data_IF_262578464125
#
_entry.id   IF_262578464125
#
_cell.length_a   1.000
_cell.length_b   1.000
_cell.length_c   1.000
_cell.angle_alpha   90.00
_cell.angle_beta   90.00
_cell.angle_gamma   90.00
#
_symmetry.space_group_name_H-M   'P 1'
#
loop_
_entity.id
_entity.type
_entity.pdbx_description
1 polymer ?
#
# COMPACT_ATOMS: atom_id res chain seq x y z
N UNK A 1 -45.82 94.92 -13.28
CA UNK A 1 -44.87 94.55 -13.95
C UNK A 1 -44.38 94.21 -12.69
N UNK A 2 -43.79 92.55 -12.95
CA UNK A 2 -43.09 92.16 -11.45
C UNK A 2 -41.42 92.99 -11.35
N UNK A 3 -41.45 93.40 -10.54
CA UNK A 3 -39.78 93.85 -10.56
C UNK A 3 -38.47 92.23 -11.04
N UNK A 4 -38.26 92.75 -12.19
CA UNK A 4 -36.79 92.19 -12.58
C UNK A 4 -35.67 91.83 -11.97
N UNK A 5 -35.26 92.75 -10.58
CA UNK A 5 -34.70 92.47 -9.36
C UNK A 5 -34.72 90.96 -8.47
N UNK A 6 -35.86 91.05 -8.30
CA UNK A 6 -36.83 89.87 -7.05
C UNK A 6 -36.12 88.74 -7.79
N UNK A 7 -36.50 88.06 -9.62
CA UNK A 7 -36.13 87.04 -9.98
C UNK A 7 -34.78 86.66 -10.28
N UNK A 8 -33.90 87.51 -9.98
CA UNK A 8 -32.50 87.46 -9.95
C UNK A 8 -31.86 87.07 -8.67
N UNK A 9 -33.12 87.04 -7.76
CA UNK A 9 -32.26 87.21 -6.34
C UNK A 9 -32.71 85.81 -6.03
N UNK A 10 -33.71 85.27 -6.61
CA UNK A 10 -34.30 84.02 -6.24
C UNK A 10 -33.77 83.24 -7.02
N UNK A 11 -32.74 83.33 -8.32
CA UNK A 11 -32.54 82.61 -8.80
C UNK A 11 -31.07 81.61 -7.98
N UNK A 12 -30.54 83.14 -7.42
CA UNK A 12 -29.37 83.32 -6.96
C UNK A 12 -29.98 82.42 -5.39
N UNK A 13 -30.68 82.66 -4.82
CA UNK A 13 -30.60 81.65 -3.90
C UNK A 13 -30.89 79.91 -4.31
N UNK A 14 -31.48 80.12 -5.11
CA UNK A 14 -31.93 78.32 -6.00
C UNK A 14 -30.75 77.63 -5.93
N UNK A 15 -29.73 78.57 -6.99
CA UNK A 15 -28.17 77.77 -7.15
C UNK A 15 -27.37 77.21 -6.06
N UNK A 16 -27.24 78.48 -4.61
CA UNK A 16 -26.89 78.01 -3.31
C UNK A 16 -27.40 77.10 -2.68
N UNK A 17 -28.58 76.93 -3.03
CA UNK A 17 -29.24 76.13 -2.67
C UNK A 17 -29.32 74.36 -2.88
N UNK A 18 -29.22 74.49 -4.08
CA UNK A 18 -28.69 72.91 -5.25
C UNK A 18 -27.44 72.58 -5.10
N UNK A 19 -26.47 73.72 -4.84
CA UNK A 19 -24.87 73.58 -4.61
C UNK A 19 -25.02 72.81 -3.21
N UNK A 20 -25.94 73.51 -2.15
CA UNK A 20 -25.20 72.87 -0.81
C UNK A 20 -26.09 71.47 -0.57
N UNK A 21 -27.61 71.14 -1.50
CA UNK A 21 -27.98 69.73 -1.31
C UNK A 21 -26.85 68.82 -1.96
N UNK A 22 -26.28 69.37 -3.34
CA UNK A 22 -24.76 68.72 -3.43
C UNK A 22 -23.73 68.14 -2.80
N UNK A 23 -23.53 69.09 -2.15
CA UNK A 23 -22.33 68.97 -1.04
C UNK A 23 -22.70 68.12 -0.21
N UNK A 24 -24.12 68.07 0.49
CA UNK A 24 -24.41 67.56 1.32
C UNK A 24 -24.47 65.66 0.90
N UNK A 25 -24.94 65.41 -0.43
CA UNK A 25 -25.12 64.71 -1.14
C UNK A 25 -23.84 63.87 -0.89
N UNK A 26 -23.08 64.40 -1.57
CA UNK A 26 -21.70 64.69 -1.68
C UNK A 26 -20.66 63.94 -0.52
N UNK A 27 -21.28 64.35 0.36
CA UNK A 27 -21.05 64.05 1.84
C UNK A 27 -20.98 62.80 2.59
N UNK A 28 -22.59 62.93 1.87
CA UNK A 28 -23.01 61.44 2.47
C UNK A 28 -22.86 60.47 2.28
N UNK A 29 -22.37 60.70 0.63
CA UNK A 29 -21.25 59.67 -0.16
C UNK A 29 -19.84 58.73 -0.01
N UNK A 30 -19.60 59.79 1.22
CA UNK A 30 -18.13 59.28 1.58
C UNK A 30 -17.86 57.71 2.35
N UNK A 31 -18.11 57.02 1.09
CA UNK A 31 -17.47 55.47 0.94
C UNK A 31 -17.17 55.11 2.60
N UNK A 32 -17.77 54.72 3.43
CA UNK A 32 -17.61 53.83 4.33
C UNK A 32 -16.72 52.85 3.80
N UNK A 33 -15.59 52.68 4.62
CA UNK A 33 -13.92 52.61 4.00
C UNK A 33 -15.01 50.64 4.61
N UNK A 34 -14.43 50.01 3.03
CA UNK A 34 -15.38 48.58 2.77
C UNK A 34 -15.37 47.97 3.74
N UNK A 35 -14.39 48.21 4.74
CA UNK A 35 -14.38 46.68 5.66
C UNK A 35 -15.54 46.87 6.95
N UNK A 36 -16.05 48.02 7.10
CA UNK A 36 -16.99 48.25 8.01
C UNK A 36 -18.33 47.90 7.08
N UNK A 37 -18.91 47.73 5.77
CA UNK A 37 -19.94 47.55 5.44
C UNK A 37 -20.41 45.98 5.41
N UNK A 38 -21.31 45.78 6.42
CA UNK A 38 -21.73 44.30 7.12
C UNK A 38 -22.00 43.47 6.10
N UNK A 39 -22.34 43.60 4.58
CA UNK A 39 -23.10 42.47 3.46
C UNK A 39 -21.64 42.66 2.68
N UNK A 40 -20.13 43.27 2.89
CA UNK A 40 -18.93 42.87 2.39
C UNK A 40 -18.97 41.22 2.88
N UNK A 41 -18.86 41.83 4.22
CA UNK A 41 -18.29 40.80 5.65
C UNK A 41 -19.09 39.62 4.80
N UNK A 42 -20.20 39.87 5.11
CA UNK A 42 -20.69 38.58 5.27
C UNK A 42 -20.68 37.53 3.91
N UNK A 43 -20.71 38.36 2.84
CA UNK A 43 -19.78 37.94 1.38
C UNK A 43 -18.94 37.35 1.61
N UNK A 44 -17.69 37.70 2.34
CA UNK A 44 -16.29 37.13 2.38
C UNK A 44 -16.58 36.24 3.21
N UNK A 45 -17.36 36.34 4.42
CA UNK A 45 -17.39 34.76 5.34
C UNK A 45 -18.20 33.53 4.71
N UNK A 46 -19.30 34.25 3.86
CA UNK A 46 -20.03 33.36 3.04
C UNK A 46 -18.75 32.07 2.06
N UNK A 47 -18.26 33.04 1.50
CA UNK A 47 -16.99 32.51 0.22
C UNK A 47 -16.25 31.63 0.89
N UNK A 48 -15.33 32.28 2.09
CA UNK A 48 -14.42 31.45 2.79
C UNK A 48 -15.36 29.95 3.39
N UNK A 49 -16.04 29.92 3.77
CA UNK A 49 -17.01 29.01 4.80
C UNK A 49 -17.28 27.87 3.36
N UNK A 50 -17.77 28.52 2.19
CA UNK A 50 -18.09 27.55 0.90
C UNK A 50 -16.58 26.98 0.64
N UNK A 51 -15.43 27.53 -0.04
CA UNK A 51 -14.19 27.30 0.01
C UNK A 51 -13.73 26.15 1.04
N UNK A 52 -13.78 26.27 1.92
CA UNK A 52 -13.34 25.03 3.53
C UNK A 52 -14.15 24.29 3.35
N UNK A 53 -15.21 24.06 3.32
CA UNK A 53 -16.32 23.18 2.80
C UNK A 53 -16.07 22.20 1.70
N UNK A 54 -15.59 22.96 0.56
CA UNK A 54 -15.22 22.52 -1.00
C UNK A 54 -14.21 21.45 -0.65
N UNK A 55 -12.67 21.93 0.02
CA UNK A 55 -11.58 21.92 0.58
C UNK A 55 -11.74 20.04 1.53
N UNK A 56 -12.38 20.43 2.38
CA UNK A 56 -12.73 19.25 3.16
C UNK A 56 -13.57 18.30 2.85
N UNK A 57 -14.70 18.29 1.67
CA UNK A 57 -15.23 17.62 0.67
C UNK A 57 -14.55 16.80 0.21
N UNK A 58 -13.52 17.69 -0.80
CA UNK A 58 -12.58 16.79 -1.47
C UNK A 58 -11.26 15.99 -0.72
N UNK A 59 -11.11 16.70 0.35
CA UNK A 59 -10.46 15.55 0.70
C UNK A 59 -10.94 14.58 1.21
N UNK A 60 -11.92 14.35 2.35
CA UNK A 60 -13.22 13.45 2.64
C UNK A 60 -13.46 12.48 1.49
N UNK A 61 -13.78 12.97 0.02
CA UNK A 61 -13.97 12.05 -1.47
C UNK A 61 -12.49 11.31 -1.31
N UNK A 62 -11.53 12.19 -1.75
CA UNK A 62 -9.99 11.33 -1.54
C UNK A 62 -9.68 9.94 -0.65
N UNK A 63 -10.23 10.33 0.86
CA UNK A 63 -9.89 9.59 1.78
C UNK A 63 -11.06 8.43 1.74
N UNK A 64 -12.16 8.56 0.68
CA UNK A 64 -13.13 7.53 0.98
C UNK A 64 -12.64 6.11 -0.40
N UNK A 65 -11.83 7.46 -1.50
CA UNK A 65 -11.45 6.80 -2.58
C UNK A 65 -10.76 5.53 -2.02
N UNK A 66 -9.43 5.79 -1.48
CA UNK A 66 -7.95 5.18 -0.73
C UNK A 66 -8.87 3.74 0.22
N UNK A 67 -9.73 4.19 0.77
CA UNK A 67 -10.54 3.09 1.59
C UNK A 67 -11.30 2.45 1.08
N UNK A 68 -11.61 2.80 -0.34
CA UNK A 68 -12.55 1.73 -1.26
C UNK A 68 -11.34 0.83 -2.15
N UNK A 69 -10.77 1.35 -2.61
CA UNK A 69 -9.73 0.85 -3.02
C UNK A 69 -8.77 -0.39 -2.50
N UNK A 70 -8.28 0.21 -0.84
CA UNK A 70 -7.83 -0.52 0.33
C UNK A 70 -9.12 -2.10 0.39
N UNK A 71 -9.81 -1.69 0.27
CA UNK A 71 -11.16 -2.67 0.34
C UNK A 71 -11.31 -3.63 -0.87
N UNK A 72 -11.33 -3.29 -2.02
CA UNK A 72 -11.02 -3.85 -3.45
C UNK A 72 -10.05 -4.61 -3.45
N UNK A 73 -8.96 -4.19 -2.97
CA UNK A 73 -7.38 -4.83 -3.26
C UNK A 73 -7.94 -5.76 -2.36
N UNK A 74 -7.99 -6.04 -0.57
CA UNK A 74 -7.82 -6.99 0.14
C UNK A 74 -8.99 -7.89 -0.19
N UNK A 75 -9.79 -7.84 -0.77
CA UNK A 75 -11.18 -8.26 -1.35
C UNK A 75 -10.27 -9.28 -2.68
N UNK A 76 -9.78 -9.00 -3.25
CA UNK A 76 -9.23 -9.66 -4.37
C UNK A 76 -7.85 -10.70 -3.94
N UNK A 77 -7.31 -10.03 -2.81
CA UNK A 77 -5.94 -10.99 -2.35
C UNK A 77 -6.99 -12.20 -1.39
N UNK A 78 -7.80 -12.10 -0.57
CA UNK A 78 -8.51 -12.99 -0.40
C UNK A 78 -9.52 -14.11 -1.19
N UNK A 79 -9.64 -13.61 -2.22
CA UNK A 79 -10.00 -14.33 -3.73
C UNK A 79 -8.86 -15.47 -3.77
N UNK A 80 -7.50 -14.47 -4.26
CA UNK A 80 -6.31 -15.22 -4.74
C UNK A 80 -6.04 -16.70 -3.65
N UNK A 81 -6.28 -16.43 -2.22
CA UNK A 81 -5.94 -16.90 -1.48
C UNK A 81 -7.04 -18.39 -1.66
N UNK A 82 -7.92 -18.01 -1.34
CA UNK A 82 -9.09 -19.29 -2.00
C UNK A 82 -8.69 -20.13 -3.00
N UNK A 83 -8.19 -19.44 -4.19
CA UNK A 83 -7.71 -20.50 -5.17
C UNK A 83 -6.77 -21.37 -4.37
N UNK A 84 -5.95 -21.07 -3.89
CA UNK A 84 -4.78 -21.79 -3.15
C UNK A 84 -5.47 -23.14 -2.42
N UNK A 85 -6.05 -22.91 -1.67
CA UNK A 85 -7.63 -24.24 -1.05
C UNK A 85 -7.62 -24.77 -1.53
N UNK A 86 -8.91 -24.19 -2.61
CA UNK A 86 -9.55 -25.29 -3.71
C UNK A 86 -8.57 -25.57 -4.77
N UNK A 87 -7.31 -25.60 -4.72
CA UNK A 87 -6.52 -26.32 -5.51
C UNK A 87 -5.79 -27.16 -4.66
N UNK A 88 -5.92 -27.20 -3.23
CA UNK A 88 -5.46 -28.49 -2.16
C UNK A 88 -6.95 -29.30 -2.47
N UNK A 89 -8.22 -29.06 -2.67
CA UNK A 89 -9.07 -29.78 -2.33
C UNK A 89 -9.14 -30.75 -3.68
N UNK A 90 -9.34 -30.03 -4.99
CA UNK A 90 -8.99 -30.56 -6.38
C UNK A 90 -7.77 -31.51 -6.75
N UNK A 91 -6.53 -31.08 -5.96
CA UNK A 91 -5.70 -32.19 -5.99
C UNK A 91 -5.98 -33.53 -4.81
N UNK A 92 -6.51 -33.42 -4.08
CA UNK A 92 -6.94 -34.42 -3.30
C UNK A 92 -8.14 -35.06 -3.73
N UNK A 93 -9.09 -34.31 -4.30
CA UNK A 93 -10.24 -35.03 -4.91
C UNK A 93 -10.16 -35.79 -6.05
N UNK A 94 -8.96 -35.13 -6.99
CA UNK A 94 -8.85 -35.81 -8.44
C UNK A 94 -7.63 -36.46 -8.83
N UNK A 95 -6.67 -37.11 -7.65
CA UNK A 95 -5.95 -37.73 -7.36
C UNK A 95 -5.48 -38.90 -8.68
N UNK A 96 -6.88 -39.19 -8.79
CA UNK A 96 -6.96 -40.91 -9.62
C UNK A 96 -7.28 -40.31 -11.33
N UNK A 97 -7.56 -38.69 -11.32
CA UNK A 97 -8.38 -38.39 -12.61
C UNK A 97 -7.30 -37.30 -13.34
N UNK A 98 -6.01 -37.83 -13.79
CA UNK A 98 -5.21 -36.61 -14.35
C UNK A 98 -5.65 -35.91 -15.37
N UNK A 99 -6.76 -36.25 -16.07
CA UNK A 99 -6.97 -35.52 -17.59
C UNK A 99 -8.18 -34.49 -17.13
N UNK A 100 -8.88 -34.37 -15.63
CA UNK A 100 -9.53 -33.58 -15.46
C UNK A 100 -9.12 -32.66 -14.28
N UNK A 101 -7.87 -33.19 -13.36
CA UNK A 101 -6.82 -31.98 -12.88
C UNK A 101 -6.34 -31.27 -13.89
N UNK A 102 -5.43 -31.83 -15.07
CA UNK A 102 -5.01 -30.70 -15.47
C UNK A 102 -5.92 -29.71 -16.15
N UNK A 103 -7.19 -29.84 -16.75
CA UNK A 103 -7.95 -29.10 -16.97
C UNK A 103 -8.45 -27.84 -16.40
N UNK A 104 -8.53 -28.31 -14.88
CA UNK A 104 -8.89 -27.76 -13.93
C UNK A 104 -7.33 -26.72 -13.80
N UNK A 105 -6.46 -27.30 -13.55
CA UNK A 105 -5.23 -26.54 -12.99
C UNK A 105 -5.15 -25.20 -14.21
N UNK A 106 -5.36 -25.70 -15.17
CA UNK A 106 -5.31 -24.26 -16.76
C UNK A 106 -6.03 -23.30 -16.01
N UNK A 107 -7.41 -23.40 -16.11
CA UNK A 107 -8.40 -22.65 -15.37
C UNK A 107 -7.87 -21.65 -14.12
N UNK A 108 -7.63 -22.66 -13.65
CA UNK A 108 -7.53 -21.90 -11.85
C UNK A 108 -6.00 -20.96 -12.16
N UNK A 109 -5.07 -21.35 -13.00
CA UNK A 109 -3.72 -20.56 -12.90
C UNK A 109 -4.10 -19.27 -14.36
N UNK A 110 -5.24 -19.53 -15.29
CA UNK A 110 -6.06 -18.35 -15.95
C UNK A 110 -6.35 -17.33 -14.69
N UNK A 111 -7.30 -17.95 -13.56
CA UNK A 111 -8.13 -16.74 -12.88
C UNK A 111 -7.21 -16.38 -11.88
N UNK A 112 -5.98 -17.31 -11.23
CA UNK A 112 -4.76 -16.99 -10.55
C UNK A 112 -4.44 -15.86 -11.77
N UNK A 113 -3.91 -15.74 -12.52
CA UNK A 113 -3.27 -14.60 -13.46
C UNK A 113 -4.65 -13.32 -13.57
N UNK A 114 -5.89 -13.61 -13.87
CA UNK A 114 -7.04 -12.26 -13.96
C UNK A 114 -6.50 -11.84 -12.28
N UNK A 115 -6.82 -12.27 -11.33
CA UNK A 115 -6.87 -11.80 -9.60
C UNK A 115 -5.54 -11.11 -9.43
N UNK A 116 -3.95 -11.47 -10.33
CA UNK A 116 -3.19 -11.32 -9.91
C UNK A 116 -2.65 -9.90 -10.33
N UNK A 117 -3.69 -9.48 -11.74
CA UNK A 117 -3.29 -8.36 -12.65
C UNK A 117 -4.28 -7.64 -12.42
N UNK A 118 -5.41 -7.83 -11.63
CA UNK A 118 -6.33 -7.08 -10.79
C UNK A 118 -5.81 -6.13 -9.57
N UNK A 119 -5.15 -7.09 -8.95
CA UNK A 119 -4.68 -7.00 -7.50
C UNK A 119 -3.86 -5.59 -8.14
N UNK A 120 -2.66 -6.03 -9.22
CA UNK A 120 -1.64 -5.40 -9.34
C UNK A 120 -2.21 -3.68 -9.68
N UNK A 121 -3.30 -3.40 -10.72
CA UNK A 121 -3.69 -2.48 -11.00
C UNK A 121 -4.14 -1.65 -9.57
N UNK A 122 -5.10 -2.02 -8.71
CA UNK A 122 -5.72 -1.41 -7.93
C UNK A 122 -4.07 -1.60 -6.96
N UNK A 123 -2.98 -1.89 -6.54
CA UNK A 123 -2.02 -1.37 -6.28
C UNK A 123 -1.37 -0.43 -6.15
N UNK A 124 -1.24 -0.09 -7.69
CA UNK A 124 -0.96 1.12 -8.83
C UNK A 124 -1.31 1.92 -8.28
N UNK A 125 -3.06 2.35 -8.39
CA UNK A 125 -4.10 3.32 -8.51
C UNK A 125 -3.66 3.63 -6.60
N UNK A 126 -3.38 2.90 -5.90
CA UNK A 126 -3.13 3.13 -4.61
C UNK A 126 -1.49 3.77 -4.42
N UNK A 127 -1.01 4.13 -5.27
CA UNK A 127 0.02 4.91 -5.23
C UNK A 127 1.33 4.56 -4.05
N UNK A 128 1.50 5.52 -3.21
CA UNK A 128 1.59 5.73 -2.04
C UNK A 128 1.31 5.38 -0.85
N UNK A 129 -0.30 4.79 -0.84
CA UNK A 129 -1.19 4.48 0.41
C UNK A 129 -1.43 2.94 0.31
N UNK A 130 -0.91 2.29 -0.81
CA UNK A 130 -0.52 1.08 -1.07
C UNK A 130 0.31 0.36 0.65
N UNK A 131 0.41 -0.47 1.41
CA UNK A 131 0.99 -0.89 2.00
C UNK A 131 2.27 -2.15 1.39
N UNK A 132 3.19 -1.91 2.68
CA UNK A 132 4.66 -2.72 1.97
C UNK A 132 3.77 -4.23 1.77
N UNK A 133 2.96 -4.85 2.91
CA UNK A 133 2.42 -6.11 3.11
C UNK A 133 1.67 -6.52 1.78
N UNK A 134 0.75 -5.85 1.17
CA UNK A 134 -0.08 -5.24 0.39
C UNK A 134 0.63 -5.18 -0.76
N UNK A 135 2.20 -4.81 -1.28
CA UNK A 135 2.63 -4.60 -2.27
C UNK A 135 3.22 -6.47 -2.21
N UNK A 136 3.49 -6.64 -1.29
CA UNK A 136 4.41 -8.30 -1.45
C UNK A 136 3.41 -9.27 -1.69
N UNK A 137 1.97 -9.08 -0.93
CA UNK A 137 1.31 -9.91 -1.37
C UNK A 137 0.82 -10.17 -3.10
N UNK A 138 0.73 -9.35 -3.54
CA UNK A 138 0.57 -8.97 -4.89
C UNK A 138 1.69 -9.17 -5.58
N UNK A 139 2.71 -9.09 -5.46
CA UNK A 139 3.92 -9.45 -6.07
C UNK A 139 4.13 -11.10 -6.11
N UNK A 140 3.98 -11.55 -4.93
CA UNK A 140 4.26 -13.08 -4.66
C UNK A 140 2.69 -13.49 -5.39
N UNK A 141 1.83 -13.54 -5.80
CA UNK A 141 0.79 -14.18 -7.14
C UNK A 141 1.15 -13.71 -8.34
N UNK A 142 1.98 -12.12 -8.48
CA UNK A 142 2.32 -12.42 -9.97
C UNK A 142 3.78 -13.19 -9.87
N UNK A 143 4.42 -13.38 -9.45
CA UNK A 143 5.44 -14.48 -9.33
C UNK A 143 4.88 -15.59 -9.85
N UNK A 144 3.71 -16.40 -9.16
CA UNK A 144 2.94 -17.94 -9.23
C UNK A 144 2.27 -17.41 -10.70
N UNK A 145 2.26 -16.32 -11.34
CA UNK A 145 1.51 -16.50 -12.07
C UNK A 145 2.47 -15.83 -13.71
N UNK A 146 3.86 -16.02 -13.42
CA UNK A 146 5.27 -15.64 -14.30
C UNK A 146 4.89 -14.63 -14.76
N UNK A 147 4.64 -13.13 -14.09
CA UNK A 147 5.02 -12.22 -14.11
C UNK A 147 5.40 -11.38 -13.64
N UNK A 148 7.12 -11.75 -13.46
CA UNK A 148 8.43 -11.65 -12.93
C UNK A 148 8.67 -10.14 -12.50
N UNK A 149 8.26 -9.38 -13.61
CA UNK A 149 9.22 -8.10 -13.88
C UNK A 149 8.19 -7.30 -13.16
N UNK A 150 6.81 -7.56 -12.93
CA UNK A 150 5.28 -6.61 -12.15
C UNK A 150 5.66 -7.29 -10.55
N UNK A 151 6.21 -8.36 -10.52
CA UNK A 151 6.42 -8.85 -9.33
C UNK A 151 7.72 -8.14 -8.32
N UNK A 152 8.58 -7.94 -8.94
CA UNK A 152 10.15 -7.21 -9.13
C UNK A 152 9.74 -6.22 -8.61
N UNK A 153 8.72 -5.22 -9.69
CA UNK A 153 8.63 -3.49 -9.17
C UNK A 153 8.45 -3.44 -7.87
N UNK A 154 7.17 -3.85 -7.75
CA UNK A 154 6.30 -4.53 -6.53
C UNK A 154 6.95 -4.53 -5.42
N UNK A 155 7.91 -5.62 -5.19
CA UNK A 155 8.80 -5.84 -4.20
C UNK A 155 10.08 -4.66 -3.79
N UNK A 156 10.39 -4.33 -4.98
CA UNK A 156 11.35 -3.21 -4.95
C UNK A 156 10.57 -2.25 -4.16
N UNK A 157 9.48 -1.74 -4.62
CA UNK A 157 8.71 -0.64 -3.66
C UNK A 157 7.83 -1.21 -2.18
N UNK A 158 8.03 -1.99 -2.17
CA UNK A 158 7.40 -2.75 -0.74
C UNK A 158 8.86 -2.64 0.48
N UNK A 159 9.89 -3.05 -0.27
CA UNK A 159 11.15 -3.00 0.21
C UNK A 159 11.28 -1.50 1.03
N UNK A 160 11.18 -0.31 -0.10
CA UNK A 160 11.48 1.43 0.22
C UNK A 160 9.99 1.72 1.33
N UNK A 161 8.72 0.91 0.95
CA UNK A 161 8.10 1.66 2.25
C UNK A 161 7.92 1.00 3.52
N UNK A 162 8.29 -0.67 3.88
CA UNK A 162 8.19 -0.98 5.20
C UNK A 162 8.74 -0.41 6.04
N UNK A 163 7.32 -0.54 6.97
CA UNK A 163 7.09 0.18 8.33
C UNK A 163 8.34 -0.33 9.37
N UNK A 164 8.38 -1.70 9.06
CA UNK A 164 8.54 -2.71 9.94
C UNK A 164 9.22 -3.51 9.84
N UNK A 165 10.16 -4.47 10.74
CA UNK A 165 11.16 -5.54 10.36
C UNK A 165 9.96 -6.61 9.46
N UNK A 166 8.57 -6.99 9.98
CA UNK A 166 7.96 -8.26 9.93
C UNK A 166 7.54 -7.89 7.51
N UNK A 167 7.53 -6.40 7.87
CA UNK A 167 7.04 -6.37 6.20
C UNK A 167 8.61 -6.24 5.42
N UNK A 168 9.62 -5.74 6.17
CA UNK A 168 10.80 -5.62 5.32
C UNK A 168 11.00 -7.11 5.08
N UNK A 169 11.23 -7.87 6.25
CA UNK A 169 11.58 -9.10 5.92
C UNK A 169 10.98 -10.02 4.53
N UNK A 170 9.47 -9.77 4.88
CA UNK A 170 8.75 -10.64 4.28
C UNK A 170 8.76 -10.56 2.16
N UNK A 171 9.09 -8.96 2.42
CA UNK A 171 9.45 -8.62 0.85
C UNK A 171 10.66 -9.32 0.66
N UNK A 172 12.05 -8.70 1.23
CA UNK A 172 13.14 -9.40 0.80
C UNK A 172 12.86 -11.06 0.66
N UNK A 173 12.17 -12.24 1.62
CA UNK A 173 12.27 -13.14 1.04
C UNK A 173 11.56 -13.20 0.03
N UNK A 174 10.34 -12.86 -0.59
CA UNK A 174 9.95 -13.17 -1.94
C UNK A 174 10.60 -12.53 -3.10
N UNK A 175 11.55 -11.17 -2.54
CA UNK A 175 12.56 -11.21 -3.76
C UNK A 175 13.70 -12.06 -3.85
N UNK A 176 14.23 -12.48 -2.83
CA UNK A 176 15.49 -13.36 -3.16
C UNK A 176 14.82 -15.02 -3.79
N UNK A 177 13.44 -15.17 -3.41
CA UNK A 177 13.17 -16.28 -4.45
C UNK A 177 12.99 -15.98 -5.97
N UNK A 178 12.18 -14.79 -5.76
CA UNK A 178 12.55 -14.59 -7.22
C UNK A 178 13.70 -14.27 -8.31
N UNK A 179 14.45 -13.87 -7.41
CA UNK A 179 15.84 -14.24 -8.21
C UNK A 179 16.67 -15.15 -8.51
N UNK A 180 16.32 -16.11 -6.97
CA UNK A 180 16.58 -17.79 -7.52
C UNK A 180 15.99 -18.42 -8.54
N UNK A 181 14.98 -17.69 -8.79
CA UNK A 181 13.80 -18.33 -10.11
C UNK A 181 14.32 -18.07 -11.44
N UNK A 182 14.76 -16.45 -11.34
CA UNK A 182 15.44 -15.65 -12.57
C UNK A 182 17.27 -16.14 -12.88
N UNK A 183 17.37 -17.38 -12.07
CA UNK A 183 19.03 -17.65 -12.16
C UNK A 183 20.14 -16.27 -11.29
N UNK A 184 19.44 -15.51 -11.04
CA UNK A 184 20.55 -14.31 -10.09
C UNK A 184 20.88 -14.61 -8.94
N UNK A 185 21.69 -15.85 -8.73
CA UNK A 185 21.96 -16.87 -7.45
C UNK A 185 22.56 -15.69 -6.62
N UNK A 186 23.61 -14.92 -6.94
CA UNK A 186 24.17 -13.79 -6.18
C UNK A 186 23.02 -12.72 -5.61
N UNK A 187 22.08 -12.36 -6.34
CA UNK A 187 21.83 -11.35 -6.16
C UNK A 187 20.55 -11.81 -4.75
N UNK A 188 19.73 -13.12 -5.13
CA UNK A 188 19.44 -14.05 -4.38
C UNK A 188 19.76 -13.86 -2.84
N UNK A 189 20.87 -14.32 -2.68
CA UNK A 189 21.65 -14.51 -2.06
C UNK A 189 21.79 -13.50 -0.86
N UNK A 190 22.76 -12.04 -1.47
CA UNK A 190 22.57 -11.09 -1.18
C UNK A 190 21.29 -10.64 -0.06
N UNK A 191 20.17 -11.03 -1.07
CA UNK A 191 18.82 -10.06 -0.63
C UNK A 191 18.29 -11.31 0.52
N UNK A 192 18.80 -12.55 0.99
CA UNK A 192 18.33 -13.20 2.02
C UNK A 192 19.06 -12.89 3.39
N UNK A 193 20.64 -12.58 2.76
CA UNK A 193 21.62 -12.04 3.70
C UNK A 193 20.72 -10.42 4.13
N UNK A 194 20.19 -9.68 3.29
CA UNK A 194 19.78 -8.81 3.97
C UNK A 194 18.15 -8.97 5.14
N UNK A 195 17.67 -10.11 4.36
CA UNK A 195 16.53 -10.37 5.17
C UNK A 195 16.74 -11.05 6.60
N UNK A 196 17.97 -11.93 7.08
CA UNK A 196 18.11 -12.49 8.14
C UNK A 196 19.34 -11.22 9.24
N UNK A 197 19.75 -9.99 8.25
CA UNK A 197 20.38 -9.02 8.99
C UNK A 197 19.40 -7.95 9.26
N UNK A 198 17.48 -8.45 9.14
CA UNK A 198 16.72 -7.09 9.06
C UNK A 198 16.58 -6.40 10.40
N UNK A 199 16.66 -7.18 11.72
CA UNK A 199 17.21 -6.49 13.05
C UNK A 199 18.22 -5.56 13.80
N UNK A 200 19.32 -5.78 12.50
CA UNK A 200 19.79 -4.51 12.48
C UNK A 200 19.46 -3.32 12.08
N UNK A 201 18.31 -3.46 10.84
CA UNK A 201 17.83 -2.56 10.80
C UNK A 201 16.90 -1.90 11.45
N UNK A 202 16.32 -3.03 12.12
CA UNK A 202 15.23 -2.46 13.16
C UNK A 202 15.15 -3.02 14.30
N UNK A 203 16.09 -2.66 15.22
CA UNK A 203 16.94 -2.97 16.29
C UNK A 203 15.92 -3.01 17.74
N UNK A 204 14.60 -2.22 17.73
CA UNK A 204 13.75 -2.11 18.94
C UNK A 204 12.80 -2.84 17.92
N UNK A 205 13.00 -3.66 17.68
CA UNK A 205 11.75 -4.79 17.12
C UNK A 205 12.16 -6.07 17.09
N UNK A 206 13.34 -6.34 17.75
CA UNK A 206 13.63 -7.73 18.50
C UNK A 206 13.11 -8.03 19.30
N UNK A 207 12.04 -8.28 19.02
CA UNK A 207 10.86 -8.69 20.64
C UNK A 207 11.42 -9.72 21.76
N UNK A 208 11.90 -10.79 21.12
CA UNK A 208 12.59 -11.56 21.79
C UNK A 208 13.76 -12.74 21.14
N UNK A 209 14.15 -13.33 21.95
CA UNK A 209 15.21 -14.06 21.19
C UNK A 209 14.44 -15.32 20.65
N UNK A 210 13.25 -15.95 21.26
CA UNK A 210 12.60 -17.19 20.12
C UNK A 210 12.07 -16.69 18.78
N UNK A 211 11.65 -14.79 18.98
CA UNK A 211 11.13 -14.54 17.46
C UNK A 211 11.82 -14.12 16.55
N UNK A 212 13.10 -13.39 16.99
CA UNK A 212 14.72 -13.91 16.14
C UNK A 212 14.87 -14.75 15.60
N UNK A 213 15.16 -16.18 16.28
CA UNK A 213 15.16 -17.51 15.62
C UNK A 213 14.34 -18.22 14.97
N UNK A 214 12.82 -17.61 15.33
CA UNK A 214 11.82 -18.23 14.23
C UNK A 214 12.26 -17.47 13.14
N UNK A 215 12.16 -16.36 13.16
CA UNK A 215 12.69 -15.58 12.09
C UNK A 215 13.31 -15.38 11.00
N UNK A 216 14.91 -16.27 11.62
CA UNK A 216 15.73 -16.57 11.12
C UNK A 216 15.54 -17.65 10.63
N UNK A 217 15.11 -18.88 11.20
CA UNK A 217 14.98 -19.96 10.43
C UNK A 217 13.77 -19.95 9.51
N UNK A 218 12.75 -19.32 9.72
CA UNK A 218 11.47 -19.71 8.65
C UNK A 218 12.44 -18.51 7.18
N UNK A 219 13.32 -17.64 7.39
CA UNK A 219 14.27 -16.98 5.90
C UNK A 219 15.15 -18.06 5.90
N UNK A 220 15.88 -18.74 6.13
CA UNK A 220 16.67 -20.13 5.49
C UNK A 220 15.94 -21.04 5.19
N UNK A 221 14.49 -21.31 5.73
CA UNK A 221 13.81 -22.23 5.13
C UNK A 221 13.27 -21.78 3.93
N UNK A 222 13.01 -20.76 3.58
CA UNK A 222 12.55 -19.43 2.06
C UNK A 222 13.71 -19.95 1.03
N UNK A 223 15.31 -19.79 1.60
CA UNK A 223 16.12 -19.75 1.15
C UNK A 223 16.09 -20.83 0.58
N UNK A 224 16.19 -22.17 1.44
CA UNK A 224 16.54 -23.52 1.07
C UNK A 224 15.42 -23.99 -0.08
N UNK A 225 13.84 -23.26 0.13
CA UNK A 225 13.04 -23.75 -0.77
C UNK A 225 13.48 -23.02 -2.52
N UNK A 226 13.56 -21.95 -2.39
CA UNK A 226 14.11 -21.61 -3.75
C UNK A 226 15.67 -21.91 -4.28
N UNK A 227 16.58 -22.54 -3.73
CA UNK A 227 17.97 -22.77 -4.64
C UNK A 227 17.73 -24.76 -4.51
N UNK A 228 16.61 -25.40 -4.11
CA UNK A 228 16.79 -26.74 -3.85
C UNK A 228 16.41 -27.41 -5.29
N UNK A 229 16.05 -26.41 -6.18
CA UNK A 229 16.21 -26.74 -7.68
C UNK A 229 17.40 -26.82 -8.48
N UNK A 230 18.00 -25.49 -8.14
CA UNK A 230 19.39 -25.28 -9.07
C UNK A 230 20.62 -25.20 -8.31
N UNK A 231 20.51 -24.96 -6.98
CA UNK A 231 21.74 -25.13 -6.08
C UNK A 231 21.47 -25.71 -5.07
N UNK A 232 21.64 -27.32 -4.62
CA UNK A 232 21.47 -27.62 -4.17
C UNK A 232 22.86 -27.82 -2.90
N UNK A 233 23.99 -27.50 -3.23
CA UNK A 233 24.83 -27.18 -2.15
C UNK A 233 24.53 -26.35 -1.36
N UNK A 234 23.83 -25.41 -1.43
CA UNK A 234 23.27 -23.52 -0.84
C UNK A 234 22.18 -24.37 -0.09
N UNK A 235 21.14 -25.15 -0.93
CA UNK A 235 19.93 -25.33 -0.28
C UNK A 235 20.47 -26.54 1.50
N UNK A 236 21.45 -27.48 1.13
CA UNK A 236 21.87 -28.01 2.06
C UNK A 236 22.54 -27.02 3.35
N UNK A 237 23.37 -26.27 2.95
CA UNK A 237 23.39 -25.67 4.08
C UNK A 237 23.04 -24.79 4.70
N UNK A 238 21.90 -23.84 4.11
CA UNK A 238 20.82 -23.15 4.74
C UNK A 238 19.73 -23.81 5.40
N UNK A 239 19.43 -25.14 5.02
CA UNK A 239 18.39 -25.87 6.00
C UNK A 239 19.42 -26.47 7.16
N UNK A 240 20.54 -26.71 7.39
CA UNK A 240 21.16 -26.62 8.70
C UNK A 240 21.12 -25.82 9.25
N UNK A 241 21.47 -24.31 8.91
CA UNK A 241 21.21 -23.14 9.26
C UNK A 241 19.58 -22.99 10.07
N UNK A 242 18.88 -23.08 8.97
CA UNK A 242 17.82 -23.00 9.91
C UNK A 242 16.98 -24.16 10.75
N UNK A 243 17.29 -25.02 11.00
CA UNK A 243 17.48 -26.02 11.96
C UNK A 243 18.18 -25.40 13.07
N UNK A 244 19.47 -24.78 13.01
CA UNK A 244 20.45 -24.31 13.90
C UNK A 244 19.44 -23.42 14.50
N UNK A 245 18.54 -22.58 13.99
CA UNK A 245 17.65 -21.48 14.69
C UNK A 245 16.32 -22.51 14.96
N UNK A 246 15.92 -23.40 14.77
CA UNK A 246 14.74 -24.00 14.98
C UNK A 246 14.95 -24.63 16.53
N UNK A 247 16.31 -24.83 16.98
CA UNK A 247 16.63 -25.44 17.55
C UNK A 247 16.79 -24.43 19.55
N UNK A 248 17.15 -23.12 18.94
CA UNK A 248 17.49 -22.15 19.63
C UNK A 248 15.52 -21.91 20.32
N UNK A 249 14.76 -22.48 19.92
CA UNK A 249 13.38 -22.01 20.21
C UNK A 249 13.09 -22.54 21.42
N UNK A 250 12.35 -22.16 22.31
CA UNK A 250 11.94 -23.21 23.72
C UNK A 250 10.65 -23.88 23.14
N UNK A 251 10.51 -24.42 24.49
CA UNK A 251 9.66 -25.76 24.13
C UNK A 251 8.07 -25.43 23.28
N UNK A 252 7.84 -24.30 24.57
CA UNK A 252 6.31 -23.69 23.97
C UNK A 252 6.12 -22.78 22.53
N UNK A 253 7.53 -22.25 22.46
CA UNK A 253 7.65 -21.63 20.93
C UNK A 253 7.92 -23.04 19.71
N UNK A 254 7.82 -24.02 19.61
CA UNK A 254 7.73 -24.88 18.77
C UNK A 254 6.92 -26.02 18.95
N UNK A 255 6.01 -25.94 20.01
CA UNK A 255 4.93 -26.10 19.98
C UNK A 255 4.12 -25.32 19.07
N UNK A 256 4.26 -24.14 19.55
CA UNK A 256 2.86 -23.27 18.82
C UNK A 256 3.47 -23.42 17.40
N UNK A 257 4.34 -23.42 17.25
CA UNK A 257 5.03 -23.31 15.71
C UNK A 257 5.28 -24.93 14.91
N UNK A 258 4.67 -25.74 15.37
CA UNK A 258 4.46 -27.21 14.89
C UNK A 258 4.33 -27.37 13.52
N UNK A 259 3.60 -27.21 13.03
CA UNK A 259 3.40 -27.41 11.17
C UNK A 259 4.83 -26.81 10.86
N UNK A 260 5.56 -25.67 11.02
CA UNK A 260 6.95 -25.17 10.36
C UNK A 260 7.95 -26.53 11.15
N UNK A 261 7.96 -26.86 11.94
CA UNK A 261 9.25 -27.92 12.40
C UNK A 261 8.75 -28.92 11.57
N UNK A 262 7.78 -29.73 11.25
CA UNK A 262 7.55 -31.00 10.44
C UNK A 262 7.65 -29.99 8.96
N UNK A 263 7.30 -29.20 8.32
CA UNK A 263 8.02 -28.76 7.03
C UNK A 263 9.49 -28.71 7.08
N UNK A 264 10.10 -28.23 7.97
CA UNK A 264 11.83 -28.25 8.21
C UNK A 264 12.08 -29.78 8.02
N UNK A 265 11.77 -30.43 9.08
CA UNK A 265 11.97 -32.15 8.85
C UNK A 265 11.76 -32.49 7.46
N UNK A 266 10.42 -32.40 6.44
CA UNK A 266 10.14 -32.42 5.12
C UNK A 266 11.14 -32.01 3.86
N UNK A 267 11.64 -30.94 4.15
CA UNK A 267 12.72 -30.20 3.59
C UNK A 267 13.93 -31.04 3.38
N UNK A 268 14.43 -31.58 5.03
CA UNK A 268 15.67 -32.17 5.20
C UNK A 268 16.00 -33.27 4.54
N UNK A 269 14.58 -34.44 4.58
CA UNK A 269 14.40 -35.14 3.97
C UNK A 269 14.49 -35.42 2.62
N UNK A 270 13.66 -34.51 1.77
CA UNK A 270 13.98 -34.54 0.47
C UNK A 270 15.57 -34.13 -0.20
N UNK A 271 16.00 -33.24 0.48
CA UNK A 271 17.43 -32.74 -0.15
C UNK A 271 18.57 -34.03 0.45
N UNK A 272 18.13 -35.14 1.14
CA UNK A 272 18.86 -36.72 0.98
C UNK A 272 19.01 -36.89 -0.23
N UNK A 273 18.09 -36.50 -1.06
CA UNK A 273 18.41 -37.30 -2.37
C UNK A 273 19.16 -36.53 -3.54
N UNK A 274 19.54 -35.64 -2.82
CA UNK A 274 20.07 -34.56 -3.95
C UNK A 274 21.45 -34.48 -3.61
N UNK A 275 21.50 -35.33 -5.00
CA UNK A 275 23.47 -35.36 -4.95
C UNK A 275 24.30 -34.64 -6.06
#
# INVERSE_FOLDING_TARGET
>A
MPNSADESAISTELAVLRQRIDDIVAGQQRSTAWYRNPSFITSCAAIFISVTTTVVSWYRTYQQEIASLRGQLASTLHQTAGIHLQNVELMAKYRNDQPSMLRLSTTLNAQNLLLAKQAYSLARELGSAASAASLTTVANSLMQSNEVTLAEDLLQKAIARAENSVEYIAALRVLGALQYYNGNLKVAADTFDKAVKAFTTYPNEAKSADYVNFTHAFTYMHWTQSARQSDCPTAKAKIELAEQHWQKLTEPAKTQMAPMGAELFQMKEFLKGCS
#
